data_IF_316659399493
#
_entry.id   IF_316659399493
#
_cell.length_a   1.000
_cell.length_b   1.000
_cell.length_c   1.000
_cell.angle_alpha   90.00
_cell.angle_beta   90.00
_cell.angle_gamma   90.00
#
_symmetry.space_group_name_H-M   'P 1'
#
loop_
_entity.id
_entity.type
_entity.pdbx_description
1 polymer ?
#
# COMPACT_ATOMS: atom_id res chain seq x y z
N UNK A 1 -11.39 -5.47 0.17
CA UNK A 1 -10.78 -6.95 0.63
C UNK A 1 -12.17 -7.13 1.56
N UNK A 2 -12.74 -7.92 1.51
CA UNK A 2 -14.23 -8.56 2.93
C UNK A 2 -13.06 -9.68 3.28
N UNK A 3 -12.80 -9.60 4.79
CA UNK A 3 -12.16 -11.05 5.54
C UNK A 3 -13.23 -11.07 6.52
N UNK A 4 -13.72 -11.80 6.88
CA UNK A 4 -14.86 -12.35 7.92
C UNK A 4 -13.96 -13.51 8.49
N UNK A 5 -13.60 -13.75 9.53
CA UNK A 5 -13.54 -14.48 10.24
C UNK A 5 -14.55 -14.78 11.67
N UNK A 6 -14.38 -16.27 12.02
CA UNK A 6 -15.18 -16.71 13.05
C UNK A 6 -14.28 -16.54 14.20
N UNK A 7 -14.59 -15.80 15.23
CA UNK A 7 -14.00 -15.00 16.65
C UNK A 7 -14.38 -14.04 16.93
N UNK A 8 -14.07 -14.11 18.57
CA UNK A 8 -14.08 -12.93 19.44
C UNK A 8 -13.06 -11.97 18.36
N UNK A 9 -12.35 -11.84 17.32
CA UNK A 9 -11.81 -10.70 17.07
C UNK A 9 -12.87 -9.67 16.28
N UNK A 10 -13.16 -8.60 16.24
CA UNK A 10 -13.72 -7.75 15.46
C UNK A 10 -13.27 -7.41 14.15
N UNK A 11 -13.30 -7.83 12.76
CA UNK A 11 -13.41 -6.88 11.76
C UNK A 11 -13.79 -6.23 11.85
N UNK A 12 -13.08 -4.72 11.35
CA UNK A 12 -13.94 -3.59 11.17
C UNK A 12 -13.43 -3.38 9.85
N UNK A 13 -14.07 -2.50 8.83
CA UNK A 13 -13.76 -2.06 7.75
C UNK A 13 -13.96 -0.36 7.77
N UNK A 14 -12.50 0.18 7.61
CA UNK A 14 -12.46 1.29 6.89
C UNK A 14 -12.12 1.96 6.19
N UNK A 15 -12.37 3.31 6.13
CA UNK A 15 -12.62 3.99 4.54
C UNK A 15 -10.73 4.33 4.43
N UNK A 16 -10.55 4.84 5.14
CA UNK A 16 -9.03 5.40 5.45
C UNK A 16 -8.29 4.88 6.74
N UNK A 17 -6.86 5.47 6.22
CA UNK A 17 -5.84 5.11 7.69
C UNK A 17 -6.13 5.32 9.10
N UNK A 18 -6.63 6.96 8.55
CA UNK A 18 -6.46 7.79 9.76
C UNK A 18 -8.33 6.98 10.46
N UNK A 19 -9.09 6.89 9.92
CA UNK A 19 -10.30 5.96 10.54
C UNK A 19 -9.85 5.07 11.39
N UNK A 20 -8.83 4.19 11.00
CA UNK A 20 -8.24 3.23 11.76
C UNK A 20 -7.28 3.58 13.11
N UNK A 21 -6.88 4.72 13.06
CA UNK A 21 -6.01 5.57 14.22
C UNK A 21 -7.25 6.43 14.84
N UNK A 22 -8.53 6.70 14.57
CA UNK A 22 -9.37 7.11 15.48
C UNK A 22 -9.77 6.00 16.40
N UNK A 23 -10.05 5.11 15.51
CA UNK A 23 -10.43 3.74 16.35
C UNK A 23 -9.33 3.59 17.49
N UNK A 24 -8.29 3.40 17.30
CA UNK A 24 -7.37 2.83 18.25
C UNK A 24 -7.32 4.11 19.48
N UNK A 25 -7.47 5.40 19.26
CA UNK A 25 -7.64 6.65 20.25
C UNK A 25 -9.16 6.31 21.05
N UNK A 26 -10.06 5.82 20.36
CA UNK A 26 -10.93 5.80 21.34
C UNK A 26 -11.25 4.16 21.88
N UNK A 27 -10.05 3.53 21.53
CA UNK A 27 -10.43 2.14 22.37
C UNK A 27 -8.99 1.50 22.75
N UNK A 28 -8.29 2.37 23.96
CA UNK A 28 -7.09 2.59 24.27
C UNK A 28 -6.30 1.23 24.99
N UNK A 29 -7.54 0.17 25.54
CA UNK A 29 -7.73 -0.97 26.07
C UNK A 29 -7.32 -2.06 24.94
N UNK A 30 -7.72 -1.46 23.66
CA UNK A 30 -7.29 -2.64 22.34
C UNK A 30 -6.46 -2.47 21.74
N UNK A 31 -5.66 -3.47 20.80
CA UNK A 31 -4.96 -3.26 20.25
C UNK A 31 -5.38 -3.08 18.54
N UNK A 32 -5.19 -2.49 17.85
CA UNK A 32 -5.90 -1.79 16.64
C UNK A 32 -4.73 -2.14 15.61
N UNK A 33 -4.78 -3.02 14.59
CA UNK A 33 -4.08 -3.85 13.72
C UNK A 33 -4.55 -3.21 12.08
N UNK A 34 -4.25 -2.27 11.63
CA UNK A 34 -4.10 -1.19 10.26
C UNK A 34 -3.88 -2.44 9.07
N UNK A 35 -4.73 -3.09 8.07
CA UNK A 35 -4.23 -3.76 7.12
C UNK A 35 -4.33 -3.19 6.23
N UNK A 36 -2.55 -2.55 5.75
CA UNK A 36 -2.52 -1.82 5.01
C UNK A 36 -2.08 -1.97 3.56
N UNK A 37 -2.90 -2.54 2.30
CA UNK A 37 -2.57 -3.31 1.24
C UNK A 37 -3.26 -2.03 0.62
N UNK A 38 -2.15 -2.19 -0.45
CA UNK A 38 -2.13 -0.81 -1.62
C UNK A 38 -0.80 -0.87 -2.75
N UNK A 39 -0.64 -0.63 -3.61
CA UNK A 39 0.61 0.08 -4.37
C UNK A 39 1.26 1.10 -3.55
N UNK A 40 1.99 2.07 -4.39
CA UNK A 40 2.85 3.09 -4.33
C UNK A 40 1.60 4.20 -4.12
N UNK A 41 0.44 4.32 -4.73
CA UNK A 41 -0.27 5.61 -4.38
C UNK A 41 -0.75 5.84 -2.72
N UNK A 42 -0.64 4.16 -1.90
CA UNK A 42 -1.75 3.95 -0.84
C UNK A 42 -0.82 4.06 0.06
N UNK A 43 0.80 3.63 0.18
CA UNK A 43 1.44 4.06 1.03
C UNK A 43 1.38 4.98 1.74
N UNK A 44 1.75 6.08 0.71
CA UNK A 44 1.25 7.61 1.85
C UNK A 44 0.80 8.15 2.65
N UNK A 45 -0.64 7.56 2.35
CA UNK A 45 -2.03 7.93 3.30
C UNK A 45 -1.57 6.76 4.26
N UNK A 46 -0.67 5.67 4.10
CA UNK A 46 -0.74 4.59 5.43
C UNK A 46 0.57 5.31 6.18
N UNK A 47 1.35 5.74 5.89
CA UNK A 47 2.61 6.52 6.52
C UNK A 47 2.28 8.20 7.35
N UNK A 48 1.00 8.39 6.89
CA UNK A 48 0.24 9.75 7.38
C UNK A 48 0.09 9.10 8.74
N UNK A 49 -0.86 8.03 8.46
CA UNK A 49 -1.43 7.10 9.82
C UNK A 49 -0.34 6.91 11.16
N UNK A 50 0.55 6.28 10.34
CA UNK A 50 1.73 5.87 11.65
C UNK A 50 2.45 7.36 12.03
N UNK A 51 2.37 8.10 11.44
CA UNK A 51 3.20 9.83 11.90
C UNK A 51 2.04 10.01 13.18
N UNK A 52 1.12 10.28 12.39
CA UNK A 52 0.01 10.45 13.45
C UNK A 52 -0.63 9.98 14.57
N UNK A 53 -0.30 8.40 14.47
CA UNK A 53 -0.52 7.75 15.69
C UNK A 53 0.75 8.10 16.72
N UNK A 54 1.98 8.10 16.60
CA UNK A 54 3.35 8.77 16.94
C UNK A 54 3.29 9.75 17.70
N UNK A 55 2.47 10.88 17.00
CA UNK A 55 2.32 12.21 17.62
C UNK A 55 1.44 11.60 18.50
N UNK A 56 0.29 11.41 18.56
CA UNK A 56 -1.08 11.52 19.54
C UNK A 56 -0.21 9.84 20.66
N UNK A 57 1.03 9.71 20.68
CA UNK A 57 1.30 8.86 21.51
C UNK A 57 0.54 7.53 21.69
N UNK A 58 0.07 6.90 20.69
CA UNK A 58 -1.00 5.61 20.39
C UNK A 58 -0.35 4.35 20.93
N UNK A 59 0.19 3.68 21.53
CA UNK A 59 0.63 2.64 22.26
C UNK A 59 -0.35 1.22 21.66
N UNK A 60 -1.38 1.71 21.47
CA UNK A 60 -2.37 0.10 20.78
C UNK A 60 -2.74 0.11 18.91
N UNK A 61 -1.64 1.08 18.18
CA UNK A 61 -2.28 1.35 16.95
C UNK A 61 -0.70 0.30 16.36
N UNK A 62 -1.52 -0.62 15.19
CA UNK A 62 -0.27 -0.85 14.51
C UNK A 62 -0.47 -1.24 13.12
N UNK A 63 0.21 -1.29 12.38
CA UNK A 63 0.25 -1.27 10.51
C UNK A 63 0.70 -2.64 10.38
N UNK A 64 -0.39 -3.27 9.62
CA UNK A 64 0.50 -4.62 8.59
C UNK A 64 0.76 -4.35 7.51
N UNK A 65 1.70 -4.08 6.78
CA UNK A 65 2.50 -3.41 5.57
C UNK A 65 2.27 -4.13 4.70
N UNK A 66 1.49 -4.36 3.48
CA UNK A 66 1.19 -5.22 2.42
C UNK A 66 1.63 -4.59 1.60
N UNK A 67 2.08 -2.84 1.36
CA UNK A 67 2.19 -2.57 0.03
C UNK A 67 2.84 -3.21 -0.68
N UNK A 68 3.22 -3.12 -2.03
CA UNK A 68 3.66 -3.69 -2.98
C UNK A 68 4.11 -2.14 -4.23
N UNK A 69 5.39 -2.82 -4.82
CA UNK A 69 5.63 -2.07 -6.26
C UNK A 69 4.93 -2.61 -6.76
N UNK A 70 4.80 -1.59 -8.35
CA UNK A 70 4.67 -1.76 -9.77
C UNK A 70 5.39 -2.69 -10.74
N UNK A 71 7.04 -1.62 -10.61
CA UNK A 71 7.93 -2.35 -11.58
C UNK A 71 8.15 -3.49 -11.58
N UNK A 72 8.48 -4.18 -9.94
CA UNK A 72 8.70 -5.61 -10.18
C UNK A 72 7.83 -6.80 -10.55
N UNK A 73 6.65 -6.34 -10.37
CA UNK A 73 5.23 -7.23 -10.80
C UNK A 73 5.35 -6.65 -12.22
N UNK A 74 5.64 -5.98 -12.95
CA UNK A 74 5.99 -5.66 -14.36
C UNK A 74 6.94 -6.62 -14.84
N UNK A 75 7.79 -6.40 -14.23
CA UNK A 75 8.99 -7.05 -14.98
C UNK A 75 9.15 -8.80 -14.76
N UNK A 76 8.29 -9.17 -14.10
CA UNK A 76 7.90 -10.72 -13.63
C UNK A 76 7.18 -11.10 -14.77
N UNK A 77 6.33 -9.97 -15.42
CA UNK A 77 5.43 -10.33 -16.52
C UNK A 77 6.07 -10.56 -17.64
N UNK A 78 7.12 -9.44 -17.93
CA UNK A 78 8.26 -9.58 -19.28
C UNK A 78 8.87 -10.86 -19.28
N UNK A 79 9.41 -11.45 -17.62
CA UNK A 79 10.83 -12.45 -17.76
C UNK A 79 10.00 -13.55 -18.03
N UNK A 80 8.83 -13.87 -17.82
CA UNK A 80 7.85 -14.91 -17.97
C UNK A 80 7.68 -15.10 -19.34
N UNK A 81 8.12 -14.78 -20.33
CA UNK A 81 7.50 -14.58 -22.05
C UNK A 81 6.54 -14.19 -22.24
N UNK A 82 5.91 -13.51 -21.79
CA UNK A 82 4.96 -12.87 -21.93
C UNK A 82 5.31 -11.32 -23.17
N UNK A 83 3.92 -11.93 -24.48
CA UNK A 83 4.54 -10.63 -25.60
C UNK A 83 3.42 -9.53 -25.26
N UNK A 84 4.23 -8.44 -24.34
CA UNK A 84 3.57 -7.17 -24.55
C UNK A 84 4.32 -5.67 -25.21
N UNK A 85 3.61 -5.75 -25.97
CA UNK A 85 4.02 -4.87 -27.19
C UNK A 85 3.53 -3.17 -26.48
N UNK A 86 2.88 -2.82 -25.37
CA UNK A 86 3.33 -1.86 -24.03
C UNK A 86 2.31 -2.04 -23.01
N UNK A 87 2.53 -1.06 -22.47
CA UNK A 87 1.91 -0.92 -21.24
C UNK A 87 1.02 0.66 -21.19
N UNK A 88 -0.01 -0.13 -20.56
CA UNK A 88 -0.98 1.57 -20.03
C UNK A 88 -0.62 1.65 -18.73
N UNK A 89 -0.06 2.73 -18.49
CA UNK A 89 0.22 2.65 -16.76
C UNK A 89 -1.05 2.81 -16.66
N UNK A 90 -1.18 2.75 -14.74
CA UNK A 90 -2.33 2.99 -14.09
C UNK A 90 -2.52 4.45 -14.31
N UNK A 91 -3.95 5.12 -14.89
CA UNK A 91 -3.83 6.72 -14.12
C UNK A 91 -3.67 7.02 -12.89
N UNK A 92 -3.74 6.50 -12.48
CA UNK A 92 -3.58 6.68 -10.55
C UNK A 92 -2.27 6.92 -9.98
N UNK A 93 -1.34 6.49 -10.54
CA UNK A 93 0.08 6.93 -10.03
C UNK A 93 0.90 7.87 -10.09
N UNK A 94 0.36 8.78 -8.97
CA UNK A 94 0.15 10.37 -9.04
C UNK A 94 1.61 10.56 -8.18
N UNK A 95 1.94 9.14 -7.29
CA UNK A 95 2.97 9.80 -6.38
C UNK A 95 4.00 9.14 -6.86
N UNK A 96 4.69 8.73 -8.04
CA UNK A 96 5.66 8.39 -8.65
C UNK A 96 6.40 9.45 -9.50
N UNK A 97 7.49 10.02 -9.39
CA UNK A 97 7.69 11.09 -10.54
C UNK A 97 7.49 10.04 -11.78
N UNK A 98 7.16 11.06 -12.47
CA UNK A 98 7.25 10.39 -13.76
C UNK A 98 8.79 10.07 -14.70
N UNK A 99 9.59 10.80 -13.67
CA UNK A 99 11.13 10.19 -13.87
C UNK A 99 11.64 8.95 -13.52
N UNK A 100 10.78 8.79 -12.10
CA UNK A 100 11.43 7.34 -11.73
C UNK A 100 10.19 6.08 -12.49
N UNK A 101 9.70 6.41 -12.70
CA UNK A 101 9.02 5.29 -13.93
C UNK A 101 9.46 5.50 -15.14
N UNK A 102 9.92 6.60 -15.58
CA UNK A 102 11.27 6.75 -16.82
C UNK A 102 12.11 5.62 -16.63
N UNK A 103 12.80 6.20 -15.80
CA UNK A 103 14.46 5.36 -14.95
C UNK A 103 14.17 3.86 -14.61
N UNK A 104 12.72 3.12 -14.26
CA UNK A 104 13.09 2.42 -13.73
C UNK A 104 12.25 1.25 -15.14
N UNK A 105 11.39 1.69 -15.97
CA UNK A 105 10.55 1.07 -16.83
C UNK A 105 10.86 1.19 -18.18
N UNK A 106 11.66 2.76 -18.83
CA UNK A 106 12.58 2.85 -19.72
C UNK A 106 13.56 1.70 -20.08
N UNK A 107 14.21 2.35 -19.18
CA UNK A 107 15.59 1.80 -18.62
C UNK A 107 16.14 0.34 -18.83
N UNK A 108 14.85 -0.56 -18.69
CA UNK A 108 14.80 -1.67 -18.14
C UNK A 108 14.24 -2.69 -19.32
N UNK A 109 13.20 -2.24 -19.62
CA UNK A 109 12.57 -2.38 -21.35
C UNK A 109 13.08 -2.43 -22.46
N UNK A 110 13.49 -1.17 -23.09
CA UNK A 110 13.31 -0.40 -23.75
C UNK A 110 14.71 -0.87 -24.52
N UNK A 111 16.18 -0.78 -23.53
CA UNK A 111 17.19 -1.24 -24.00
C UNK A 111 17.49 -2.84 -23.08
N UNK A 112 17.71 -3.64 -22.92
CA UNK A 112 18.78 -4.66 -22.53
C UNK A 112 19.61 -4.47 -23.94
N UNK A 113 20.91 -4.27 -23.24
CA UNK A 113 21.66 -4.83 -24.04
C UNK A 113 22.20 -6.18 -23.35
#
# INVERSE_FOLDING_TARGET
MFVRREGEEKIRIVYSSLDAVKMAKQNPKKRIIFLAIGFETTAPSTAIAVINAFNEKLNNFFVFSAHKIMPPAMKALVDDGVKINGYIGPVMLVLLPVQLFSTIFLKNMVYPL
#
